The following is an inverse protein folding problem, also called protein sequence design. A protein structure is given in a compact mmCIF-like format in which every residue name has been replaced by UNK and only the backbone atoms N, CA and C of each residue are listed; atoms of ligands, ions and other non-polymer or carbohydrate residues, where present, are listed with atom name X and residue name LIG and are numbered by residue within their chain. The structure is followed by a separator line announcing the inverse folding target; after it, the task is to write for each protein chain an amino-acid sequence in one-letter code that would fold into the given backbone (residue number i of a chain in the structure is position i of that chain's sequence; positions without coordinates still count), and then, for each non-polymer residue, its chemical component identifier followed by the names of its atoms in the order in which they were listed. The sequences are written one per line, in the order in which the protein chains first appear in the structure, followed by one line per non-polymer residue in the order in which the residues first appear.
data_IF_264612339100
#
_entry.id   IF_264612339100
#
_cell.length_a   1.000
_cell.length_b   1.000
_cell.length_c   1.000
_cell.angle_alpha   90.00
_cell.angle_beta   90.00
_cell.angle_gamma   90.00
#
_symmetry.space_group_name_H-M   'P 1'
#
loop_
_entity.id
_entity.type
_entity.pdbx_description
1 polymer ?
#
# COMPACT_ATOMS: atom_id res chain seq x y z
N UNK A 1 12.89 5.15 -31.18
CA UNK A 1 11.97 4.29 -31.53
C UNK A 1 11.43 4.28 -30.43
N UNK A 2 9.72 4.61 -30.78
CA UNK A 2 8.51 4.58 -29.49
C UNK A 2 8.42 3.93 -28.50
N UNK A 3 7.57 3.95 -27.48
CA UNK A 3 7.39 2.52 -26.60
C UNK A 3 5.42 3.28 -27.02
N UNK A 4 5.09 2.35 -27.87
CA UNK A 4 3.52 2.04 -28.18
C UNK A 4 2.96 1.69 -26.84
N UNK A 5 2.17 2.41 -26.27
CA UNK A 5 1.37 1.79 -25.18
C UNK A 5 -0.30 1.34 -25.63
N UNK A 6 -0.38 0.11 -25.37
CA UNK A 6 -1.99 -0.46 -25.83
C UNK A 6 -2.93 0.41 -25.13
N UNK A 7 -4.29 0.17 -25.14
CA UNK A 7 -5.38 0.89 -24.31
C UNK A 7 -5.65 -0.17 -23.26
N UNK A 8 -5.19 -1.90 -23.26
CA UNK A 8 -5.17 -2.22 -22.12
C UNK A 8 -4.08 -1.90 -21.18
N UNK A 9 -3.40 -0.75 -21.35
CA UNK A 9 -2.62 -0.38 -20.17
C UNK A 9 -3.59 0.74 -19.23
N UNK A 10 -4.60 1.30 -19.64
CA UNK A 10 -5.16 1.91 -19.07
C UNK A 10 -5.92 1.07 -17.55
N UNK A 11 -6.49 -0.03 -17.44
CA UNK A 11 -6.21 -0.95 -16.25
C UNK A 11 -5.34 -0.77 -15.30
N UNK A 12 -4.24 -0.83 -15.28
CA UNK A 12 -3.05 -0.72 -14.76
C UNK A 12 -2.82 0.63 -14.74
N UNK A 13 -3.12 2.01 -14.87
CA UNK A 13 -3.12 2.98 -14.63
C UNK A 13 -3.93 3.41 -13.32
N UNK A 14 -5.52 2.79 -13.86
CA UNK A 14 -6.31 2.76 -12.94
C UNK A 14 -5.89 1.93 -11.49
N UNK A 15 -5.55 0.95 -11.56
CA UNK A 15 -5.13 0.16 -10.45
C UNK A 15 -3.92 1.17 -9.66
N UNK A 16 -2.81 1.73 -10.40
CA UNK A 16 -2.03 2.52 -9.56
C UNK A 16 -2.74 3.70 -9.03
N UNK A 17 -3.46 4.06 -9.59
CA UNK A 17 -4.51 5.65 -9.32
C UNK A 17 -5.29 4.91 -7.63
N UNK A 18 -6.39 3.94 -7.88
CA UNK A 18 -6.35 3.47 -6.95
C UNK A 18 -5.94 3.23 -5.27
N UNK A 19 -4.99 3.08 -5.78
CA UNK A 19 -3.67 1.97 -4.63
C UNK A 19 -3.25 3.75 -4.25
N UNK A 20 -2.77 4.54 -4.80
CA UNK A 20 -2.17 5.98 -4.63
C UNK A 20 -3.22 6.74 -3.59
N UNK A 21 -4.48 6.72 -4.41
CA UNK A 21 -5.60 7.31 -3.45
C UNK A 21 -5.79 6.29 -2.05
N UNK A 22 -6.07 5.28 -1.78
CA UNK A 22 -5.70 4.44 -0.49
C UNK A 22 -4.88 4.40 -0.31
N UNK A 23 -3.77 4.84 0.20
CA UNK A 23 -2.23 5.42 0.87
C UNK A 23 -2.53 6.80 1.00
N UNK A 24 -2.79 7.79 0.15
CA UNK A 24 -3.77 9.15 0.95
C UNK A 24 -4.82 9.17 1.67
N UNK A 25 -5.70 8.50 1.19
CA UNK A 25 -6.93 8.27 2.23
C UNK A 25 -6.13 7.62 3.63
N UNK A 26 -5.31 6.82 3.86
CA UNK A 26 -4.62 6.16 5.15
C UNK A 26 -4.00 7.29 6.17
N UNK A 27 -3.26 8.84 4.82
CA UNK A 27 -2.42 9.68 5.51
C UNK A 27 -3.59 10.89 6.41
N UNK A 28 -4.66 11.14 5.34
CA UNK A 28 -5.93 11.79 5.90
C UNK A 28 -6.31 11.20 7.28
N UNK A 29 -5.94 10.03 7.69
CA UNK A 29 -6.95 8.82 8.66
C UNK A 29 -6.06 9.42 10.23
N UNK A 30 -4.46 9.84 9.56
CA UNK A 30 -3.58 9.98 10.63
C UNK A 30 -3.67 11.76 11.25
N UNK A 31 -4.09 12.68 10.29
CA UNK A 31 -4.19 13.34 10.33
C UNK A 31 -5.76 13.83 11.19
N UNK A 32 -7.08 13.34 10.86
CA UNK A 32 -8.37 13.35 12.04
C UNK A 32 -7.77 12.29 13.22
N UNK A 33 -6.64 11.28 13.33
CA UNK A 33 -6.32 11.14 14.14
C UNK A 33 -5.32 11.74 15.40
N UNK A 34 -4.73 12.83 15.18
CA UNK A 34 -3.70 13.53 15.47
C UNK A 34 -4.77 14.89 16.54
N UNK A 35 -5.71 15.28 15.66
CA UNK A 35 -6.88 16.39 15.96
C UNK A 35 -7.82 15.86 17.11
N UNK A 36 -8.17 14.26 17.33
CA UNK A 36 -8.77 13.61 18.25
C UNK A 36 -7.85 13.31 19.35
N UNK A 37 -6.78 13.28 18.85
CA UNK A 37 -5.36 12.89 20.54
C UNK A 37 -5.05 14.11 20.87
N UNK A 38 -4.79 14.85 20.13
CA UNK A 38 -4.32 16.23 20.65
C UNK A 38 -2.68 16.35 20.33
N UNK A 39 -2.06 15.41 19.57
CA UNK A 39 -0.80 14.93 19.31
C UNK A 39 -0.47 15.94 18.03
N UNK A 40 -0.02 16.98 18.42
CA UNK A 40 0.99 17.42 17.65
C UNK A 40 1.84 17.63 16.97
N UNK A 41 2.66 18.25 15.81
CA UNK A 41 3.94 18.09 14.98
C UNK A 41 4.42 18.71 15.77
N UNK A 42 5.88 18.21 15.63
CA UNK A 42 6.64 17.05 15.05
C UNK A 42 6.15 15.40 15.49
N UNK A 43 5.12 15.21 16.96
CA UNK A 43 5.50 13.93 17.54
C UNK A 43 4.86 12.83 16.74
N UNK A 44 5.64 11.91 16.61
CA UNK A 44 5.72 10.34 15.66
C UNK A 44 4.96 9.88 16.43
N UNK A 45 4.34 9.98 17.70
CA UNK A 45 3.62 8.32 18.64
C UNK A 45 4.62 8.36 19.61
N UNK A 46 5.84 8.76 19.94
CA UNK A 46 6.29 8.60 21.38
C UNK A 46 7.62 9.53 21.61
N UNK A 47 6.75 11.05 21.48
CA UNK A 47 7.16 12.31 21.62
C UNK A 47 6.33 12.78 23.13
N UNK A 48 6.26 13.75 23.51
CA UNK A 48 5.77 15.00 24.32
C UNK A 48 4.64 15.08 24.90
N UNK A 49 3.56 15.09 23.42
CA UNK A 49 2.35 15.04 23.57
C UNK A 49 1.70 13.87 23.40
N UNK A 50 2.27 12.90 22.80
CA UNK A 50 1.79 11.23 23.15
C UNK A 50 2.03 10.42 24.74
N UNK A 51 3.53 11.11 24.89
CA UNK A 51 3.33 10.70 26.55
C UNK A 51 2.27 11.35 27.59
N UNK A 52 1.41 12.09 26.99
CA UNK A 52 0.20 12.58 27.71
C UNK A 52 -1.29 11.62 27.55
N UNK A 53 -1.27 10.90 26.73
CA UNK A 53 -2.23 10.21 26.42
C UNK A 53 -2.39 8.87 27.43
N UNK A 54 -4.05 8.07 27.78
CA UNK A 54 -3.45 7.15 28.19
C UNK A 54 -3.29 6.33 27.64
N UNK A 55 -2.86 4.69 27.79
CA UNK A 55 -2.08 3.60 26.93
C UNK A 55 -3.20 3.40 26.18
N UNK A 56 -4.28 3.15 26.57
CA UNK A 56 -5.52 2.74 25.62
C UNK A 56 -5.40 3.63 24.37
N UNK A 57 -5.32 5.14 24.46
CA UNK A 57 -5.41 5.82 23.37
C UNK A 57 -3.88 6.52 22.82
N UNK A 58 -2.81 6.06 23.67
CA UNK A 58 -1.93 6.20 22.92
C UNK A 58 -1.26 4.71 21.59
N UNK A 59 -2.21 3.38 22.09
CA UNK A 59 -2.33 2.61 21.26
C UNK A 59 -2.92 3.15 20.03
N UNK A 60 -4.50 3.21 20.45
CA UNK A 60 -5.42 3.53 19.23
C UNK A 60 -4.50 4.44 18.29
N UNK A 61 -3.73 5.69 18.75
CA UNK A 61 -3.30 6.54 18.01
C UNK A 61 -2.10 5.94 17.34
N UNK A 62 -1.01 5.09 17.76
CA UNK A 62 -0.04 4.74 17.36
C UNK A 62 -0.40 3.20 16.12
N UNK A 63 -1.57 2.71 16.45
CA UNK A 63 -2.34 1.57 15.46
C UNK A 63 -2.36 2.51 13.91
N UNK A 64 -3.30 3.32 14.14
CA UNK A 64 -3.59 4.56 12.64
C UNK A 64 -2.62 4.68 12.15
N UNK A 65 -1.71 5.42 13.42
CA UNK A 65 -0.48 5.71 12.34
C UNK A 65 0.59 4.84 11.52
N UNK A 66 0.62 3.43 12.19
CA UNK A 66 1.21 2.86 11.52
C UNK A 66 1.08 1.71 10.60
N UNK A 67 -0.34 1.93 10.52
CA UNK A 67 -0.84 1.36 8.92
C UNK A 67 -0.78 2.60 7.92
N UNK A 68 -0.88 3.83 8.28
CA UNK A 68 -0.40 4.76 7.14
C UNK A 68 1.23 4.90 6.87
N UNK A 69 2.27 4.80 8.08
CA UNK A 69 3.37 4.60 8.10
C UNK A 69 3.96 3.58 6.52
N UNK A 70 3.15 2.22 7.56
CA UNK A 70 3.97 0.77 6.74
C UNK A 70 3.44 0.59 5.24
N UNK A 71 2.00 1.79 4.67
CA UNK A 71 1.60 1.77 3.19
C UNK A 71 2.50 2.91 2.09
N UNK A 72 3.03 3.76 2.89
CA UNK A 72 3.82 5.05 2.31
C UNK A 72 5.20 4.15 2.41
N UNK A 73 5.97 3.42 3.00
CA UNK A 73 7.29 2.43 3.20
C UNK A 73 7.05 1.59 1.86
N UNK A 74 6.30 1.32 1.37
CA UNK A 74 5.88 0.32 0.73
C UNK A 74 5.39 0.45 -1.14
N UNK A 75 4.34 1.65 -0.86
CA UNK A 75 3.30 2.30 -1.96
C UNK A 75 4.26 2.51 -3.28
N UNK A 76 5.86 2.83 -3.20
CA UNK A 76 6.35 3.02 -4.27
C UNK A 76 7.05 1.81 -4.87
N UNK A 77 7.54 1.07 -4.65
CA UNK A 77 7.83 -0.50 -4.68
C UNK A 77 6.53 -1.07 -5.38
N UNK A 78 5.33 -1.08 -5.00
CA UNK A 78 4.26 -1.76 -5.66
C UNK A 78 4.03 -0.85 -6.96
N UNK A 79 3.52 0.84 -6.65
CA UNK A 79 3.42 1.04 -8.12
C UNK A 79 4.40 0.90 -9.57
N UNK A 80 5.95 0.73 -8.88
CA UNK A 80 6.65 0.61 -9.74
C UNK A 80 6.81 -0.78 -10.40
N UNK A 81 6.60 -2.18 -9.37
CA UNK A 81 6.52 -3.07 -10.04
C UNK A 81 4.81 -3.49 -10.92
N UNK A 82 3.80 -2.73 -10.85
CA UNK A 82 2.80 -2.47 -10.94
C UNK A 82 2.80 -1.80 -12.35
N UNK A 83 3.22 -1.14 -12.59
CA UNK A 83 3.68 -0.19 -13.80
C UNK A 83 4.01 -1.20 -14.84
N UNK A 84 5.83 -1.69 -13.84
CA UNK A 84 6.68 -2.66 -15.02
C UNK A 84 5.67 -3.61 -15.60
N UNK A 85 5.34 -4.67 -14.80
CA UNK A 85 3.97 -5.69 -14.96
C UNK A 85 2.89 -5.11 -16.02
N UNK A 86 2.83 -4.37 -15.86
CA UNK A 86 1.64 -3.88 -16.73
C UNK A 86 2.01 -3.10 -17.81
N UNK A 87 3.53 -3.15 -18.47
CA UNK A 87 3.97 -2.80 -19.88
C UNK A 87 3.76 -4.01 -20.67
N UNK A 88 3.91 -5.20 -20.08
CA UNK A 88 4.04 -6.46 -20.47
C UNK A 88 2.98 -7.21 -20.57
N UNK A 89 1.71 -7.36 -19.35
CA UNK A 89 0.39 -7.93 -18.93
C UNK A 89 -0.19 -7.53 -18.46
N UNK A 90 -0.93 -6.26 -18.90
CA UNK A 90 -2.09 -5.12 -18.41
C UNK A 90 -2.98 -5.73 -17.16
N UNK A 91 -3.65 -6.82 -17.60
CA UNK A 91 -5.18 -6.90 -17.45
C UNK A 91 -4.55 -7.77 -15.93
N UNK A 92 -2.84 -8.48 -16.02
CA UNK A 92 -2.68 -9.23 -14.99
C UNK A 92 -2.28 -8.41 -13.88
N UNK A 93 -1.77 -7.26 -14.50
CA UNK A 93 -1.13 -6.65 -13.60
C UNK A 93 -2.12 -5.76 -12.88
N UNK A 94 -3.06 -5.04 -13.27
CA UNK A 94 -4.02 -4.48 -12.60
C UNK A 94 -4.97 -5.52 -11.52
N UNK A 95 -5.19 -6.86 -12.26
CA UNK A 95 -5.26 -7.78 -11.10
C UNK A 95 -4.71 -8.25 -9.47
N UNK A 96 -3.72 -7.82 -9.53
CA UNK A 96 -2.78 -7.79 -8.85
C UNK A 96 -2.74 -6.94 -7.86
N UNK A 97 -2.91 -5.46 -8.47
CA UNK A 97 -3.23 -4.27 -7.22
C UNK A 97 -4.45 -4.05 -7.35
N UNK A 98 -5.65 -5.03 -7.41
CA UNK A 98 -6.81 -5.10 -7.33
C UNK A 98 -6.70 -5.96 -6.01
N UNK A 99 -5.89 -7.40 -5.96
CA UNK A 99 -5.73 -7.88 -4.51
C UNK A 99 -4.95 -7.08 -3.76
N UNK A 100 -3.72 -6.42 -3.70
CA UNK A 100 -3.27 -5.71 -2.84
C UNK A 100 -3.82 -4.63 -2.16
N UNK A 101 -5.27 -3.44 -3.14
CA UNK A 101 -5.92 -2.43 -2.60
C UNK A 101 -6.87 -3.60 -1.60
N UNK A 102 -7.51 -4.68 -1.62
CA UNK A 102 -8.35 -5.37 -0.84
C UNK A 102 -7.31 -5.95 0.46
N UNK A 103 -6.35 -6.53 0.44
CA UNK A 103 -5.13 -6.82 1.05
C UNK A 103 -4.85 -5.73 1.94
N UNK A 104 -4.77 -4.56 1.20
CA UNK A 104 -4.39 -3.30 2.35
C UNK A 104 -5.80 -2.73 3.17
N UNK A 105 -6.75 -2.84 2.09
CA UNK A 105 -8.14 -2.77 2.87
C UNK A 105 -8.32 -3.70 4.52
N UNK A 106 -8.31 -4.64 3.98
CA UNK A 106 -8.63 -5.55 5.31
C UNK A 106 -7.11 -5.97 6.30
N UNK A 107 -5.95 -5.27 6.02
CA UNK A 107 -4.81 -5.10 6.64
C UNK A 107 -4.99 -3.99 7.68
N UNK A 108 -5.70 -2.64 6.69
CA UNK A 108 -5.64 -1.29 7.75
C UNK A 108 -6.79 -1.92 8.85
N UNK A 109 -7.79 -2.16 8.77
CA UNK A 109 -9.16 -2.19 9.23
C UNK A 109 -8.67 -3.10 10.52
N UNK A 110 -7.87 -4.25 10.24
CA UNK A 110 -7.88 -5.29 11.44
C UNK A 110 -7.41 -5.00 12.21
N UNK A 111 -5.65 -4.22 11.46
CA UNK A 111 -5.29 -3.31 12.66
C UNK A 111 -5.68 -2.50 13.56
N UNK A 112 -6.25 -1.40 12.66
CA UNK A 112 -6.57 -0.45 13.33
C UNK A 112 -7.79 -0.82 15.07
N UNK A 113 -8.19 -2.03 14.39
CA UNK A 113 -9.42 -2.79 15.58
C UNK A 113 -8.76 -3.56 16.68
N UNK A 114 -8.03 -4.67 16.08
CA UNK A 114 -7.80 -5.75 16.71
C UNK A 114 -6.21 -5.47 17.51
N UNK A 115 -5.37 -4.41 17.26
CA UNK A 115 -4.17 -4.20 16.89
C UNK A 115 -2.89 -5.22 15.96
N UNK A 116 -1.72 -4.61 16.51
CA UNK A 116 -0.78 -5.05 15.16
C UNK A 116 -0.40 -6.62 14.92
N UNK A 117 -0.78 -7.68 15.43
CA UNK A 117 -1.25 -9.24 15.28
C UNK A 117 -2.11 -9.47 14.50
N UNK A 118 -3.58 -8.68 14.06
CA UNK A 118 -4.04 -8.83 13.24
C UNK A 118 -3.83 -8.54 11.78
N UNK A 119 -2.40 -7.24 11.69
CA UNK A 119 -1.93 -7.68 10.37
C UNK A 119 -2.10 -8.77 9.21
N UNK A 120 -2.08 -9.59 9.90
CA UNK A 120 -1.72 -11.20 9.36
C UNK A 120 -3.03 -11.59 8.49
N UNK A 121 -4.23 -10.92 8.70
CA UNK A 121 -5.86 -10.96 7.66
C UNK A 121 -5.10 -10.09 6.61
N UNK A 122 -4.45 -9.52 6.20
CA UNK A 122 -4.15 -8.77 5.29
C UNK A 122 -3.00 -8.88 4.72
N UNK A 123 -2.11 -8.93 5.08
CA UNK A 123 -0.55 -9.35 4.58
C UNK A 123 -0.48 -10.35 3.88
N UNK A 124 -0.48 -11.46 3.63
CA UNK A 124 -0.41 -12.82 2.75
C UNK A 124 -0.88 -12.04 1.31
N UNK A 125 -2.22 -11.24 1.35
CA UNK A 125 -2.97 -10.64 0.06
C UNK A 125 -1.84 -9.60 -0.35
N UNK A 126 -1.57 -8.64 0.28
CA UNK A 126 -0.82 -7.91 -0.28
C UNK A 126 1.31 -8.46 -0.88
N UNK A 127 1.86 -9.88 -0.05
CA UNK A 127 2.31 -10.27 -0.50
C UNK A 127 2.12 -11.00 -1.70
N UNK A 128 1.61 -12.04 -1.57
CA UNK A 128 0.88 -12.86 -2.88
C UNK A 128 0.77 -11.21 -4.02
N UNK A 129 -0.23 -10.45 -3.85
CA UNK A 129 -0.12 -9.37 -5.03
C UNK A 129 1.49 -8.87 -5.73
N UNK A 130 2.29 -8.44 -4.59
CA UNK A 130 3.54 -8.04 -4.86
C UNK A 130 5.08 -9.11 -5.26
N UNK A 131 4.54 -10.07 -5.13
CA UNK A 131 5.44 -11.04 -5.58
C UNK A 131 4.76 -11.76 -6.62
N UNK A 132 3.41 -11.64 -7.14
CA UNK A 132 2.58 -11.81 -8.46
C UNK A 132 3.47 -10.85 -9.75
N UNK A 133 3.63 -9.69 -9.26
CA UNK A 133 4.12 -8.32 -10.16
C UNK A 133 5.21 -8.16 -9.80
N UNK A 134 5.92 -8.97 -9.89
CA UNK A 134 7.48 -9.39 -9.63
C UNK A 134 7.59 -10.13 -10.72
N UNK A 135 7.16 -11.57 -10.28
CA UNK A 135 7.43 -12.51 -11.00
C UNK A 135 6.34 -12.18 -12.92
N UNK A 136 5.71 -11.74 -12.89
CA UNK A 136 5.21 -11.06 -14.49
C UNK A 136 6.27 -10.08 -14.77
N UNK A 137 6.75 -9.44 -14.19
CA UNK A 137 7.50 -8.24 -14.78
C UNK A 137 8.92 -8.63 -15.24
N UNK A 138 9.71 -10.15 -14.28
CA UNK A 138 10.46 -10.27 -14.74
C UNK A 138 10.80 -11.75 -15.82
N UNK A 139 9.65 -12.55 -15.63
CA UNK A 139 9.27 -13.51 -16.77
C UNK A 139 9.11 -12.79 -18.02
N UNK A 140 8.42 -11.65 -18.04
CA UNK A 140 8.23 -11.31 -19.85
C UNK A 140 9.63 -10.54 -19.96
N UNK A 141 10.16 -9.67 -18.59
CA UNK A 141 11.38 -8.94 -19.33
C UNK A 141 12.48 -10.19 -19.97
N UNK A 142 12.47 -11.65 -19.17
CA UNK A 142 13.88 -12.26 -19.61
C UNK A 142 13.26 -13.00 -21.22
N UNK A 143 12.22 -13.07 -21.31
CA UNK A 143 11.88 -13.93 -22.80
C UNK A 143 11.84 -12.54 -23.56
N UNK A 144 11.38 -11.64 -23.32
CA UNK A 144 11.50 -10.37 -24.42
C UNK A 144 13.39 -10.17 -24.72
N UNK A 145 14.30 -10.15 -23.63
CA UNK A 145 15.47 -9.60 -23.71
C UNK A 145 16.61 -10.78 -24.17
N UNK A 146 16.44 -11.79 -23.07
CA UNK A 146 17.35 -12.79 -23.08
C UNK A 146 17.21 -14.27 -24.02
N UNK A 147 15.65 -14.54 -24.58
CA UNK A 147 15.75 -15.75 -25.35
C UNK A 147 14.87 -15.26 -26.61
N UNK A 148 14.89 -13.75 -26.93
CA UNK A 148 14.04 -13.80 -28.03
C UNK A 148 15.11 -13.42 -29.09
#
# INVERSE_FOLDING_TARGET
MAIIIGANFGYTVLAACGITLQCFITGISVVSARKKYNVAYPDNGGGRFADKLSDADWVAFNNIKRVSDNYSEQVGSVLCMLLAAGMFQPKIAAGFGAVYMLGRFVYGRAYVKKGPEARVYGAPLMGISFMGLVVTAVYNAALVTVFA
#
